data_IF_711377164128
#
_entry.id   IF_711377164128
#
_cell.length_a   1.000
_cell.length_b   1.000
_cell.length_c   1.000
_cell.angle_alpha   90.00
_cell.angle_beta   90.00
_cell.angle_gamma   90.00
#
_symmetry.space_group_name_H-M   'P 1'
#
loop_
_entity.id
_entity.type
_entity.pdbx_description
1 polymer ?
#
# COMPACT_ATOMS: atom_id res chain seq x y z
N UNK A 1 32.10 18.17 -10.08
CA UNK A 1 31.17 17.99 -8.65
C UNK A 1 30.16 18.81 -9.32
N UNK A 2 30.01 19.32 -10.09
CA UNK A 2 28.31 20.07 -10.58
C UNK A 2 27.57 18.95 -11.26
N UNK A 3 27.61 17.85 -12.02
CA UNK A 3 27.08 17.37 -12.89
C UNK A 3 26.41 16.01 -12.20
N UNK A 4 26.54 15.68 -11.02
CA UNK A 4 26.04 14.83 -10.32
C UNK A 4 24.99 15.15 -9.22
N UNK A 5 25.07 16.62 -8.53
CA UNK A 5 24.25 17.46 -8.10
C UNK A 5 22.83 17.85 -9.08
N UNK A 6 23.45 18.05 -10.16
CA UNK A 6 22.24 18.67 -11.39
C UNK A 6 21.20 16.95 -11.75
N UNK A 7 22.06 16.16 -11.83
CA UNK A 7 21.18 14.68 -12.04
C UNK A 7 20.33 14.23 -11.17
N UNK A 8 21.28 14.50 -9.50
CA UNK A 8 20.58 14.36 -8.25
C UNK A 8 19.08 14.96 -8.00
N UNK A 9 19.17 16.62 -8.68
CA UNK A 9 18.03 17.58 -8.43
C UNK A 9 16.91 17.25 -9.33
N UNK A 10 17.05 16.81 -10.53
CA UNK A 10 16.44 16.14 -11.88
C UNK A 10 15.92 14.73 -11.38
N UNK A 11 16.38 13.59 -10.37
CA UNK A 11 16.00 12.79 -10.00
C UNK A 11 15.09 12.74 -8.55
N UNK A 12 14.95 13.74 -7.93
CA UNK A 12 14.10 14.26 -6.88
C UNK A 12 13.00 15.11 -7.30
N UNK A 13 13.22 15.54 -8.37
CA UNK A 13 11.58 15.93 -9.28
C UNK A 13 11.37 15.24 -10.32
N UNK A 14 11.64 13.75 -10.78
CA UNK A 14 11.09 13.56 -11.47
C UNK A 14 10.05 12.36 -10.48
N UNK A 15 11.07 11.95 -8.98
CA UNK A 15 10.15 11.13 -7.84
C UNK A 15 8.92 11.47 -7.45
N UNK A 16 9.67 13.27 -7.23
CA UNK A 16 7.96 14.02 -7.02
C UNK A 16 6.69 14.26 -7.89
N UNK A 17 7.09 14.44 -8.71
CA UNK A 17 6.19 13.99 -9.64
C UNK A 17 5.55 13.13 -10.04
N UNK A 18 6.23 11.82 -10.24
CA UNK A 18 5.21 10.86 -10.51
C UNK A 18 4.87 10.43 -8.95
N UNK A 19 5.43 10.47 -7.85
CA UNK A 19 4.57 10.64 -6.54
C UNK A 19 3.08 12.01 -6.68
N UNK A 20 3.19 12.81 -6.69
CA UNK A 20 2.08 13.42 -7.00
C UNK A 20 1.02 12.88 -8.17
N UNK A 21 1.30 12.38 -9.56
CA UNK A 21 0.44 11.57 -9.90
C UNK A 21 -0.18 10.69 -9.99
N UNK A 22 0.63 9.96 -8.91
CA UNK A 22 -0.47 8.21 -8.40
C UNK A 22 -1.04 8.95 -7.71
N UNK A 23 -1.09 10.37 -6.20
CA UNK A 23 -1.73 10.65 -5.73
C UNK A 23 -2.87 10.79 -6.52
N UNK A 24 -3.08 11.64 -7.01
CA UNK A 24 -3.72 12.53 -7.94
C UNK A 24 -4.51 11.68 -8.84
N UNK A 25 -4.05 10.48 -9.23
CA UNK A 25 -4.97 9.00 -9.81
C UNK A 25 -5.78 8.40 -8.75
N UNK A 26 -5.19 8.26 -7.64
CA UNK A 26 -5.38 7.32 -6.83
C UNK A 26 -7.09 8.06 -6.18
N UNK A 27 -6.77 9.69 -5.80
CA UNK A 27 -7.91 9.99 -5.04
C UNK A 27 -8.72 10.54 -5.83
N UNK A 28 -8.54 10.48 -7.23
CA UNK A 28 -10.29 10.35 -8.26
C UNK A 28 -10.30 9.28 -8.60
N UNK A 29 -9.63 8.25 -8.92
CA UNK A 29 -10.78 6.67 -9.07
C UNK A 29 -11.36 6.62 -7.28
N UNK A 30 -10.78 6.85 -6.48
CA UNK A 30 -11.09 6.11 -4.98
C UNK A 30 -11.31 4.97 -5.36
N UNK A 31 -11.16 3.77 -5.97
CA UNK A 31 -11.59 2.36 -6.38
C UNK A 31 -10.58 1.63 -5.03
N UNK A 32 -9.22 1.65 -5.21
CA UNK A 32 -8.45 0.64 -4.52
C UNK A 32 -8.78 1.47 -2.83
N UNK A 33 -8.72 2.85 -2.14
CA UNK A 33 -9.00 2.91 -1.37
C UNK A 33 -10.64 2.52 -0.72
N UNK A 34 -11.51 2.42 -1.19
CA UNK A 34 -13.08 2.14 -0.64
C UNK A 34 -13.01 0.75 -0.89
N UNK A 35 -12.37 0.06 -2.06
CA UNK A 35 -11.90 -1.57 -1.88
C UNK A 35 -11.92 -2.03 -0.68
N UNK A 36 -10.19 -1.24 -0.63
CA UNK A 36 -9.84 -1.54 0.82
C UNK A 36 -10.10 -1.34 2.07
N UNK A 37 -11.12 -0.80 2.29
CA UNK A 37 -11.85 -0.07 3.06
C UNK A 37 -12.75 -0.79 3.58
N UNK A 38 -13.70 -1.51 2.80
CA UNK A 38 -14.61 -2.15 2.72
C UNK A 38 -14.27 -4.00 3.19
N UNK A 39 -13.16 -3.90 2.65
CA UNK A 39 -12.56 -5.33 2.99
C UNK A 39 -12.64 -5.55 4.00
N UNK A 40 -11.57 -4.42 4.53
CA UNK A 40 -10.69 -4.63 6.08
C UNK A 40 -12.04 -4.79 6.66
N UNK A 41 -12.62 -3.60 6.84
CA UNK A 41 -14.04 -3.23 7.83
C UNK A 41 -14.54 -4.32 7.54
N UNK A 42 -15.02 -5.25 6.59
CA UNK A 42 -15.72 -6.82 6.45
C UNK A 42 -15.02 -7.60 7.82
N UNK A 43 -13.06 -8.15 6.93
CA UNK A 43 -12.32 -8.41 8.21
C UNK A 43 -13.12 -8.37 9.78
N UNK A 44 -12.93 -6.64 10.13
CA UNK A 44 -13.29 -6.57 11.13
C UNK A 44 -14.40 -6.85 12.43
N UNK A 45 -15.50 -6.42 11.24
CA UNK A 45 -16.76 -7.09 11.40
C UNK A 45 -16.72 -8.35 12.05
N UNK A 46 -16.14 -9.31 10.96
CA UNK A 46 -16.46 -11.13 11.02
C UNK A 46 -15.91 -11.40 12.15
N UNK A 47 -14.75 -11.06 12.38
CA UNK A 47 -13.57 -11.10 13.68
C UNK A 47 -14.64 -11.04 15.04
N UNK A 48 -14.83 -9.61 15.05
CA UNK A 48 -15.74 -9.22 16.30
C UNK A 48 -17.32 -10.10 15.89
N UNK A 49 -18.21 -10.38 15.47
CA UNK A 49 -18.71 -11.42 15.63
C UNK A 49 -18.32 -12.73 15.89
N UNK A 50 -17.26 -13.23 15.27
CA UNK A 50 -16.78 -14.93 15.75
C UNK A 50 -15.82 -14.81 16.73
N UNK A 51 -15.51 -13.87 17.80
CA UNK A 51 -15.11 -13.88 19.39
C UNK A 51 -16.07 -13.19 20.08
N UNK A 52 -17.20 -13.58 20.63
CA UNK A 52 -17.96 -13.39 21.81
C UNK A 52 -17.24 -12.90 23.08
N UNK A 53 -17.06 -11.21 23.27
CA UNK A 53 -16.53 -10.86 24.64
C UNK A 53 -16.81 -11.80 25.57
N UNK A 54 -15.81 -12.26 26.41
CA UNK A 54 -15.90 -13.10 27.47
C UNK A 54 -14.44 -14.16 27.57
N UNK A 55 -13.11 -14.06 26.43
CA UNK A 55 -12.20 -14.90 26.42
C UNK A 55 -11.36 -14.18 27.04
N UNK A 56 -10.69 -15.34 28.10
CA UNK A 56 -8.96 -14.34 28.78
C UNK A 56 -8.26 -13.73 28.19
N UNK A 57 -7.98 -13.87 26.54
CA UNK A 57 -7.03 -13.35 25.45
C UNK A 57 -7.70 -12.61 24.74
N UNK A 58 -8.44 -11.75 25.12
CA UNK A 58 -8.95 -10.46 24.84
C UNK A 58 -7.92 -9.58 23.77
N UNK A 59 -6.87 -9.18 24.27
CA UNK A 59 -5.82 -8.31 23.52
C UNK A 59 -4.94 -8.98 23.01
N UNK A 60 -4.61 -10.35 23.20
CA UNK A 60 -3.94 -11.30 22.25
C UNK A 60 -4.77 -11.57 20.72
N UNK A 61 -5.96 -12.39 20.85
CA UNK A 61 -6.75 -11.76 19.67
C UNK A 61 -6.82 -10.71 18.37
N UNK A 62 -7.25 -9.32 19.40
CA UNK A 62 -7.36 -7.94 18.91
C UNK A 62 -5.82 -7.92 18.13
N UNK A 63 -4.80 -8.15 18.79
CA UNK A 63 -3.40 -8.14 18.36
C UNK A 63 -3.24 -9.18 16.84
N UNK A 64 -3.79 -10.17 16.75
CA UNK A 64 -3.75 -11.01 15.29
C UNK A 64 -4.54 -10.47 14.35
N UNK A 65 -5.69 -10.09 14.68
CA UNK A 65 -6.71 -9.02 13.79
C UNK A 65 -6.26 -7.62 12.82
N UNK A 66 -5.13 -6.94 14.08
CA UNK A 66 -4.65 -5.74 13.62
C UNK A 66 -3.42 -6.27 12.49
N UNK A 67 -2.84 -7.28 12.68
CA UNK A 67 -1.37 -7.48 12.13
C UNK A 67 -2.77 -8.11 10.53
N UNK A 68 -3.47 -8.76 10.70
CA UNK A 68 -4.41 -9.76 9.64
C UNK A 68 -4.52 -8.53 8.58
N UNK A 69 -5.66 -7.38 9.31
CA UNK A 69 -5.83 -6.00 8.39
C UNK A 69 -4.91 -5.58 8.48
N UNK A 70 -3.57 -5.10 8.65
CA UNK A 70 -2.71 -4.71 8.07
C UNK A 70 -1.96 -5.16 7.14
N UNK A 71 -1.63 -6.44 6.89
CA UNK A 71 -1.50 -7.50 5.54
C UNK A 71 -2.31 -7.25 4.24
N UNK A 72 -3.59 -7.83 4.39
CA UNK A 72 -4.31 -7.78 3.43
C UNK A 72 -4.45 -6.34 3.06
N UNK A 73 -4.49 -5.07 3.50
CA UNK A 73 -4.88 -3.99 3.25
C UNK A 73 -3.59 -3.22 2.65
N UNK A 74 -2.37 -3.74 2.71
CA UNK A 74 -0.74 -3.49 1.58
C UNK A 74 -1.40 -4.32 0.79
N UNK A 75 -1.75 -5.33 0.89
CA UNK A 75 -1.30 -6.41 -0.66
C UNK A 75 -2.27 -5.74 -1.41
N UNK A 76 -3.76 -5.18 -1.24
CA UNK A 76 -4.85 -4.73 -1.85
C UNK A 76 -4.46 -2.99 -2.67
N UNK A 77 -3.71 -2.12 -1.54
CA UNK A 77 -3.26 -0.92 -2.35
C UNK A 77 -2.14 -1.10 -3.19
N UNK A 78 -1.43 -2.06 -2.83
CA UNK A 78 -0.22 -2.59 -3.64
C UNK A 78 -0.71 -2.92 -4.93
N UNK A 79 -1.49 -3.87 -5.17
CA UNK A 79 -2.09 -4.68 -6.53
C UNK A 79 -2.89 -3.65 -7.54
N UNK A 80 -3.52 -3.00 -6.38
CA UNK A 80 -4.45 -1.84 -7.06
C UNK A 80 -3.59 -0.66 -7.38
N UNK A 81 -3.02 -0.27 -6.86
CA UNK A 81 -1.94 0.64 -7.48
C UNK A 81 -1.28 0.59 -8.69
N UNK A 82 -0.88 -0.85 -8.46
CA UNK A 82 0.37 -1.45 -9.73
C UNK A 82 -0.80 -1.61 -10.88
N UNK A 83 -1.75 -2.40 -10.89
CA UNK A 83 -2.81 -2.59 -11.88
C UNK A 83 -3.36 -1.43 -12.84
N UNK A 84 -3.30 -0.01 -12.12
CA UNK A 84 -3.42 1.49 -12.16
C UNK A 84 -2.27 1.42 -13.35
N UNK A 85 -0.96 1.24 -12.91
CA UNK A 85 0.43 1.61 -13.60
C UNK A 85 -0.15 0.85 -15.29
N UNK A 86 -0.60 -0.27 -15.12
CA UNK A 86 -0.63 -1.51 -16.22
C UNK A 86 -1.66 -1.52 -17.02
N UNK A 87 -2.54 -0.64 -16.54
CA UNK A 87 -4.02 -0.30 -17.76
C UNK A 87 -3.70 0.93 -18.48
N UNK A 88 -2.70 2.38 -18.18
CA UNK A 88 -2.24 3.30 -18.43
C UNK A 88 -1.15 3.10 -19.15
N UNK A 89 -0.84 1.89 -19.86
CA UNK A 89 0.47 1.73 -20.15
C UNK A 89 1.86 2.89 -19.89
N UNK A 90 1.41 3.07 -18.31
CA UNK A 90 2.21 4.11 -18.00
C UNK A 90 4.04 3.19 -17.91
N UNK A 91 3.77 1.74 -17.74
CA UNK A 91 5.22 1.39 -17.49
C UNK A 91 6.32 1.25 -18.77
N UNK A 92 5.29 0.98 -20.31
CA UNK A 92 5.88 1.33 -21.63
C UNK A 92 6.12 3.11 -21.38
N UNK A 93 6.00 3.75 -21.44
CA UNK A 93 5.97 4.94 -21.06
C UNK A 93 7.49 5.34 -20.41
N UNK A 94 7.35 4.88 -19.09
CA UNK A 94 8.60 4.87 -18.25
C UNK A 94 9.83 4.06 -18.78
N UNK A 95 9.37 2.83 -19.55
CA UNK A 95 10.94 2.02 -20.32
C UNK A 95 11.09 2.70 -21.48
N UNK A 96 10.49 3.78 -22.40
CA UNK A 96 10.83 4.73 -23.22
C UNK A 96 11.31 5.78 -22.96
N UNK A 97 10.98 6.62 -21.92
CA UNK A 97 11.66 7.96 -21.33
C UNK A 97 12.98 7.46 -20.73
N UNK A 98 13.64 5.99 -20.38
CA UNK A 98 14.51 5.85 -19.56
C UNK A 98 15.04 6.25 -18.20
N UNK A 99 13.97 6.16 -18.22
CA UNK A 99 13.64 7.04 -16.11
C UNK A 99 14.68 5.16 -15.37
N UNK A 100 15.59 5.78 -14.23
CA UNK A 100 15.96 4.87 -13.74
C UNK A 100 15.04 3.81 -12.63
N UNK A 101 15.16 2.74 -13.08
CA UNK A 101 14.47 1.84 -12.25
C UNK A 101 14.27 2.26 -10.39
N UNK A 102 14.97 2.47 -9.76
CA UNK A 102 15.49 2.98 -8.60
C UNK A 102 14.71 3.72 -8.36
N UNK A 103 14.37 4.88 -8.70
CA UNK A 103 13.25 6.45 -8.86
C UNK A 103 12.36 6.04 -9.00
N UNK A 104 11.21 5.37 -9.30
CA UNK A 104 10.08 4.14 -9.95
C UNK A 104 9.88 3.07 -8.59
N UNK A 105 10.48 2.28 -8.62
CA UNK A 105 10.47 2.02 -7.15
C UNK A 105 10.32 2.77 -5.81
N UNK A 106 11.36 3.50 -5.89
CA UNK A 106 10.40 4.39 -4.65
C UNK A 106 10.04 5.57 -4.22
N UNK A 107 9.61 5.82 -6.05
CA UNK A 107 8.24 6.89 -6.03
C UNK A 107 6.88 5.93 -5.66
N UNK A 108 6.84 4.46 -6.16
CA UNK A 108 6.00 3.70 -6.28
C UNK A 108 5.98 3.20 -4.08
N UNK A 109 6.55 3.38 -3.56
CA UNK A 109 6.76 3.14 -2.33
C UNK A 109 5.86 3.69 -1.66
N UNK A 110 6.53 5.16 -1.90
CA UNK A 110 6.25 6.35 -1.31
C UNK A 110 4.66 6.52 -1.64
N UNK A 111 4.08 6.30 -2.67
CA UNK A 111 3.17 6.33 -2.80
C UNK A 111 1.85 5.19 -2.45
N UNK A 112 2.48 4.08 -2.19
CA UNK A 112 1.80 2.93 -1.22
C UNK A 112 1.76 3.29 0.20
N UNK A 113 2.77 3.78 0.77
CA UNK A 113 2.64 3.94 1.71
C UNK A 113 1.75 4.80 2.48
N UNK A 114 1.56 6.11 1.15
CA UNK A 114 0.79 7.63 1.79
C UNK A 114 -0.62 6.68 1.38
N UNK A 115 -1.09 6.16 0.76
CA UNK A 115 -2.33 5.87 0.28
C UNK A 115 -2.82 4.17 1.87
N UNK A 116 -1.75 3.43 2.04
CA UNK A 116 -1.90 2.59 2.88
C UNK A 116 -1.88 3.45 4.38
N UNK A 117 -1.40 4.39 4.92
CA UNK A 117 -1.79 5.35 5.98
C UNK A 117 -2.91 5.79 5.87
N UNK A 118 -3.39 6.22 5.14
CA UNK A 118 -4.93 7.14 4.75
C UNK A 118 -6.05 5.80 5.33
N UNK A 119 -6.00 4.37 4.38
CA UNK A 119 -6.78 4.03 4.97
C UNK A 119 -6.76 2.96 6.53
N UNK A 120 -5.36 3.10 7.17
CA UNK A 120 -4.92 2.75 7.97
C UNK A 120 -5.50 3.86 9.57
N UNK A 121 -5.67 5.09 9.06
CA UNK A 121 -6.33 6.04 10.16
C UNK A 121 -7.73 5.13 9.80
N UNK A 122 -7.91 5.17 9.45
CA UNK A 122 -9.73 4.52 9.19
C UNK A 122 -10.08 3.19 9.45
N UNK A 123 -9.05 2.41 9.30
CA UNK A 123 -9.04 0.70 9.97
C UNK A 123 -9.26 1.34 11.82
N UNK A 124 -8.17 2.09 12.15
CA UNK A 124 -7.86 2.72 13.59
C UNK A 124 -9.54 3.06 13.69
N UNK A 125 -9.72 4.08 13.59
CA UNK A 125 -11.05 4.68 13.61
C UNK A 125 -12.23 3.57 14.21
N UNK A 126 -11.97 2.71 13.20
CA UNK A 126 -13.19 1.23 13.55
C UNK A 126 -12.76 0.54 14.73
N UNK A 127 -11.78 0.14 14.68
CA UNK A 127 -11.38 -0.86 16.04
C UNK A 127 -11.14 -0.10 17.24
N UNK A 128 -11.17 1.55 17.56
CA UNK A 128 -11.75 2.54 18.46
C UNK A 128 -13.62 2.25 18.29
N UNK A 129 -14.08 2.10 17.74
CA UNK A 129 -15.59 2.03 17.58
C UNK A 129 -16.12 0.63 18.03
N UNK A 130 -15.53 -0.45 17.86
CA UNK A 130 -15.93 -2.14 17.69
C UNK A 130 -14.72 -2.56 19.00
N UNK A 131 -14.08 -2.33 19.33
CA UNK A 131 -13.45 -2.83 20.35
C UNK A 131 -13.43 -1.57 21.70
N UNK A 132 -13.60 -0.97 21.61
CA UNK A 132 -13.65 0.01 22.72
C UNK A 132 -11.74 0.41 22.72
N UNK A 133 -10.65 0.13 22.19
CA UNK A 133 -9.65 0.09 22.80
C UNK A 133 -9.03 1.91 22.51
N UNK A 134 -8.56 1.83 24.12
CA UNK A 134 -7.38 3.34 24.30
C UNK A 134 -6.63 3.09 23.79
N UNK A 135 -5.61 3.72 22.33
CA UNK A 135 -4.53 3.93 21.60
C UNK A 135 -3.72 5.39 22.52
N UNK A 136 -3.47 5.08 23.76
CA UNK A 136 -3.08 6.08 24.68
C UNK A 136 -2.02 6.04 24.18
N UNK A 137 -0.72 4.96 24.05
CA UNK A 137 0.24 4.41 24.26
C UNK A 137 1.19 5.21 22.95
N UNK A 138 1.89 6.04 23.01
CA UNK A 138 2.54 6.70 21.54
C UNK A 138 3.33 5.82 20.89
N UNK A 139 4.19 4.35 21.45
CA UNK A 139 4.82 3.06 20.89
C UNK A 139 3.94 2.46 19.70
N UNK A 140 2.57 2.35 19.81
CA UNK A 140 2.37 2.08 19.20
C UNK A 140 1.87 2.72 17.64
N UNK A 141 1.78 3.81 17.53
CA UNK A 141 1.80 4.72 16.48
C UNK A 141 2.95 4.50 15.93
N UNK A 142 4.29 4.57 17.03
CA UNK A 142 5.68 4.58 15.72
C UNK A 142 6.18 2.91 15.12
N UNK A 143 5.26 1.91 15.86
CA UNK A 143 5.18 0.61 15.70
C UNK A 143 4.45 0.43 14.10
N UNK A 144 3.06 1.13 13.92
CA UNK A 144 2.26 0.95 13.03
C UNK A 144 3.10 1.66 11.95
N UNK A 145 3.73 3.08 12.42
CA UNK A 145 4.88 3.58 11.32
C UNK A 145 5.70 3.05 10.26
N UNK A 146 6.56 2.28 11.25
CA UNK A 146 7.62 1.75 10.95
C UNK A 146 7.03 0.19 10.11
N UNK A 147 5.92 -0.81 10.59
CA UNK A 147 5.55 -1.62 9.93
C UNK A 147 4.96 -1.38 8.48
N UNK A 148 4.45 -0.08 8.24
CA UNK A 148 3.82 0.41 6.70
C UNK A 148 4.92 0.61 5.76
N UNK A 149 6.08 0.80 6.27
CA UNK A 149 7.61 1.49 5.90
C UNK A 149 7.88 -0.48 4.99
N UNK A 150 8.11 -0.89 6.03
CA UNK A 150 8.44 -2.82 6.09
C UNK A 150 7.04 -3.53 4.99
N UNK A 151 6.31 -3.05 5.12
CA UNK A 151 4.56 -4.04 4.45
C UNK A 151 4.67 -3.24 3.24
N UNK A 152 5.09 -1.74 2.89
CA UNK A 152 4.51 -1.18 1.50
C UNK A 152 6.27 -1.48 0.84
N UNK A 153 7.53 -1.84 1.33
CA UNK A 153 8.33 -1.69 0.05
C UNK A 153 8.04 -3.92 0.13
N UNK A 154 7.90 -4.23 0.99
CA UNK A 154 7.61 -6.17 0.75
C UNK A 154 6.29 -6.26 -0.34
N UNK A 155 5.34 -5.52 -0.29
CA UNK A 155 4.16 -5.58 -1.36
C UNK A 155 4.16 -4.64 -2.12
N UNK A 156 5.17 -3.85 -2.70
CA UNK A 156 5.71 -3.17 -4.11
C UNK A 156 6.49 -4.44 -4.95
N UNK A 157 7.50 -5.11 -4.00
CA UNK A 157 8.76 -5.87 -4.68
C UNK A 157 7.39 -7.08 -5.31
N UNK A 158 6.41 -7.53 -4.31
CA UNK A 158 5.53 -8.48 -4.75
C UNK A 158 4.70 -8.46 -6.20
N UNK A 159 4.17 -6.94 -5.98
CA UNK A 159 3.34 -6.66 -7.07
C UNK A 159 4.01 -6.75 -8.36
N UNK A 160 5.06 -5.95 -8.51
CA UNK A 160 5.95 -5.37 -9.82
C UNK A 160 6.47 -7.16 -10.50
N UNK A 161 6.79 -7.75 -9.06
CA UNK A 161 7.54 -9.13 -9.68
C UNK A 161 5.74 -9.93 -10.56
N UNK A 162 4.57 -10.12 -9.87
CA UNK A 162 3.26 -10.61 -9.93
C UNK A 162 3.15 -9.87 -11.65
N UNK A 163 3.38 -8.71 -12.40
CA UNK A 163 3.41 -8.26 -13.34
C UNK A 163 3.71 -8.94 -14.17
N UNK A 164 5.27 -9.10 -13.89
CA UNK A 164 6.41 -9.60 -14.67
C UNK A 164 5.69 -10.76 -15.06
N UNK A 165 5.32 -11.90 -14.24
CA UNK A 165 5.06 -13.61 -14.31
C UNK A 165 3.70 -13.25 -15.59
N UNK A 166 2.50 -12.26 -15.58
CA UNK A 166 1.69 -12.19 -16.48
C UNK A 166 2.26 -11.86 -17.66
N UNK A 167 2.88 -11.01 -17.98
CA UNK A 167 3.41 -10.76 -19.31
C UNK A 167 3.75 -11.63 -20.02
N UNK A 168 4.96 -12.84 -19.57
CA UNK A 168 5.47 -13.90 -19.91
C UNK A 168 4.67 -14.70 -20.29
N UNK A 169 3.15 -14.89 -19.79
CA UNK A 169 1.88 -15.89 -20.04
C UNK A 169 1.94 -15.48 -21.17
N UNK A 170 1.13 -14.06 -21.28
CA UNK A 170 0.29 -13.51 -22.28
C UNK A 170 1.30 -13.37 -23.72
N UNK A 171 2.60 -13.80 -23.84
CA UNK A 171 3.25 -13.53 -24.96
C UNK A 171 3.38 -15.38 -25.44
N UNK A 172 2.90 -16.31 -24.56
CA UNK A 172 3.12 -17.67 -25.04
C UNK A 172 1.59 -18.17 -25.68
N UNK A 173 1.00 -16.99 -25.29
CA UNK A 173 -0.72 -17.79 -25.23
C UNK A 173 -0.89 -16.98 -27.03
N UNK A 174 -0.16 -16.28 -27.22
CA UNK A 174 -0.08 -15.70 -28.67
C UNK A 174 0.48 -16.17 -29.89
N UNK A 175 1.74 -17.57 -29.38
CA UNK A 175 2.07 -18.21 -30.11
C UNK A 175 2.27 -19.48 -30.51
#
# INVERSE_FOLDING_TARGET
MNSNSENITKDIKTLFSLFKKDLKLEFRSLSTILITIVFTALIVVLFNIAFPFGIAQKNEIISIIIWVVFLFSSLIVSSGMIELDTKDNSLELILMYGIKSEIYFLSKVLSVFTILSIVQLTIFSLFYVLFQLSFQNPVIILVAILTNIGISSITVILGILSVRNNLNQNILSIL
#
